data_IF_693886313331
#
_entry.id   IF_693886313331
#
_cell.length_a   1.000
_cell.length_b   1.000
_cell.length_c   1.000
_cell.angle_alpha   90.00
_cell.angle_beta   90.00
_cell.angle_gamma   90.00
#
_symmetry.space_group_name_H-M   'P 1'
#
loop_
_entity.id
_entity.type
_entity.pdbx_description
1 polymer ?
#
# COMPACT_ATOMS: atom_id res chain seq x y z
N UNK A 1 41.43 22.06 1.83
CA UNK A 1 40.83 21.12 3.02
C UNK A 1 39.81 20.86 2.31
N UNK A 2 38.92 20.00 2.25
CA UNK A 2 37.47 19.77 1.44
C UNK A 2 36.76 19.07 2.23
N UNK A 3 35.81 19.79 2.50
CA UNK A 3 34.83 19.59 3.61
C UNK A 3 34.02 18.11 2.91
N UNK A 4 34.32 16.81 3.07
CA UNK A 4 33.30 15.50 2.80
C UNK A 4 32.19 15.76 3.85
N UNK A 5 31.37 16.85 3.21
CA UNK A 5 29.57 16.26 3.78
C UNK A 5 29.82 15.10 3.81
N UNK A 6 29.97 13.83 4.53
CA UNK A 6 29.11 12.77 4.83
C UNK A 6 27.15 13.22 4.65
N UNK A 7 27.05 12.39 3.61
CA UNK A 7 25.30 12.07 3.13
C UNK A 7 25.25 11.30 4.11
N UNK A 8 25.02 11.81 5.47
CA UNK A 8 23.95 10.67 6.78
C UNK A 8 23.06 9.99 6.12
N UNK A 9 22.36 10.42 5.02
CA UNK A 9 20.93 9.75 4.24
C UNK A 9 21.19 7.74 4.51
N UNK A 10 22.36 7.33 4.49
CA UNK A 10 22.47 6.36 4.33
C UNK A 10 22.24 5.44 5.10
N UNK A 11 21.87 5.83 6.44
CA UNK A 11 21.83 5.14 8.10
C UNK A 11 20.47 5.57 8.70
N UNK A 12 19.43 6.35 7.98
CA UNK A 12 18.16 6.84 8.25
C UNK A 12 17.55 5.12 9.24
N UNK A 13 17.10 4.78 10.04
CA UNK A 13 16.12 3.77 10.50
C UNK A 13 15.43 3.57 9.34
N UNK A 14 14.85 1.96 8.99
CA UNK A 14 13.99 1.77 7.95
C UNK A 14 12.85 1.80 8.83
N UNK A 15 11.95 2.59 8.22
CA UNK A 15 10.32 2.35 8.79
C UNK A 15 9.25 1.53 8.42
N UNK A 16 8.17 1.42 9.23
CA UNK A 16 7.30 0.46 8.39
C UNK A 16 6.98 1.11 7.37
N UNK A 17 6.44 2.38 6.47
CA UNK A 17 6.29 2.80 5.51
C UNK A 17 7.26 2.35 4.47
N UNK A 18 8.57 2.43 4.54
CA UNK A 18 9.65 2.18 3.67
C UNK A 18 9.35 0.34 3.18
N UNK A 19 8.61 -0.46 4.51
CA UNK A 19 8.85 -1.62 4.41
C UNK A 19 7.36 -2.40 3.40
N UNK A 20 6.65 -1.07 3.82
CA UNK A 20 5.27 -1.22 3.02
C UNK A 20 5.63 -0.87 1.39
N UNK A 21 6.27 0.04 1.50
CA UNK A 21 6.61 0.86 -0.55
C UNK A 21 7.29 -0.62 -0.57
N UNK A 22 8.31 -0.98 -0.25
CA UNK A 22 9.32 -2.14 -0.88
C UNK A 22 8.51 -3.57 -0.79
N UNK A 23 7.56 -3.71 0.04
CA UNK A 23 6.73 -5.26 -0.34
C UNK A 23 5.88 -5.00 -1.24
N UNK A 24 5.18 -3.29 -1.83
CA UNK A 24 3.99 -3.37 -3.16
C UNK A 24 5.19 -3.04 -4.24
N UNK A 25 6.26 -3.02 -4.16
CA UNK A 25 7.00 -2.99 -5.01
C UNK A 25 7.61 -4.42 -5.66
N UNK A 26 7.80 -4.94 -4.63
CA UNK A 26 8.18 -6.73 -4.68
C UNK A 26 6.90 -7.31 -5.31
N UNK A 27 5.59 -7.07 -4.79
CA UNK A 27 4.33 -7.80 -5.39
C UNK A 27 4.33 -7.13 -6.42
N UNK A 28 4.37 -6.45 -7.05
CA UNK A 28 3.65 -5.35 -8.29
C UNK A 28 4.92 -6.09 -9.66
N UNK A 29 6.53 -6.69 -8.98
CA UNK A 29 7.68 -7.61 -10.03
C UNK A 29 7.03 -8.88 -9.87
N UNK A 30 6.56 -9.16 -8.68
CA UNK A 30 5.72 -10.84 -8.75
C UNK A 30 4.95 -11.32 -9.51
N UNK A 31 4.21 -9.80 -9.45
CA UNK A 31 2.76 -10.12 -10.41
C UNK A 31 3.10 -9.93 -12.48
N UNK A 32 4.25 -9.04 -12.45
CA UNK A 32 4.87 -9.07 -13.70
C UNK A 32 5.77 -9.79 -14.34
N UNK A 33 6.73 -10.45 -13.52
CA UNK A 33 6.80 -12.26 -13.74
C UNK A 33 6.05 -13.32 -13.47
N UNK A 34 4.51 -13.28 -13.81
CA UNK A 34 3.61 -13.82 -13.81
C UNK A 34 2.65 -13.71 -15.34
N UNK A 35 3.12 -12.30 -16.32
CA UNK A 35 2.57 -12.20 -17.71
C UNK A 35 3.75 -12.56 -18.36
N UNK A 36 3.38 -13.20 -20.04
CA UNK A 36 4.14 -13.02 -20.78
C UNK A 36 4.74 -11.82 -21.24
N UNK A 37 4.81 -10.88 -21.48
CA UNK A 37 5.25 -9.83 -21.77
C UNK A 37 5.44 -9.52 -23.17
N UNK A 38 6.31 -10.84 -23.61
CA UNK A 38 6.90 -10.76 -25.05
C UNK A 38 5.34 -10.59 -25.99
N UNK A 39 4.77 -12.11 -25.53
CA UNK A 39 3.53 -12.17 -26.42
C UNK A 39 2.46 -11.01 -26.14
N UNK A 40 2.22 -10.52 -24.96
CA UNK A 40 1.41 -9.23 -24.99
C UNK A 40 1.73 -7.94 -26.09
N UNK A 41 3.13 -7.66 -26.04
CA UNK A 41 3.46 -7.03 -26.40
C UNK A 41 3.71 -6.98 -27.87
N UNK A 42 4.43 -8.16 -29.00
CA UNK A 42 4.25 -8.30 -30.17
C UNK A 42 3.04 -8.76 -30.57
N UNK A 43 1.77 -8.99 -30.01
CA UNK A 43 0.71 -8.96 -30.42
C UNK A 43 -0.27 -8.57 -30.37
N UNK A 44 0.38 -6.97 -29.82
CA UNK A 44 0.04 -6.12 -30.01
C UNK A 44 -1.30 -5.33 -28.64
N UNK A 45 -1.06 -6.13 -27.29
CA UNK A 45 -1.98 -6.06 -26.55
C UNK A 45 -3.43 -6.72 -26.60
N UNK A 46 -3.15 -8.06 -27.22
CA UNK A 46 -4.26 -8.59 -26.94
C UNK A 46 -5.03 -8.49 -26.17
N UNK A 47 -6.45 -9.30 -25.80
CA UNK A 47 -7.33 -9.80 -25.07
C UNK A 47 -6.74 -10.61 -24.19
N UNK A 48 -6.24 -10.64 -22.53
CA UNK A 48 -5.74 -11.34 -21.99
C UNK A 48 -6.99 -12.21 -21.39
N UNK A 49 -6.42 -13.26 -21.41
CA UNK A 49 -7.48 -14.42 -20.18
C UNK A 49 -7.67 -14.33 -18.95
N UNK A 50 -8.66 -14.51 -18.66
CA UNK A 50 -8.88 -13.90 -17.23
C UNK A 50 -7.89 -14.20 -16.26
N UNK A 51 -7.34 -15.22 -16.21
CA UNK A 51 -5.88 -15.64 -15.26
C UNK A 51 -5.12 -13.94 -15.28
N UNK A 52 -4.80 -13.91 -16.49
CA UNK A 52 -3.72 -12.97 -16.59
C UNK A 52 -3.91 -11.47 -16.77
N UNK A 53 -5.63 -11.83 -16.96
CA UNK A 53 -5.80 -9.96 -16.79
C UNK A 53 -5.91 -9.72 -15.24
N UNK A 54 -7.03 -10.81 -14.47
CA UNK A 54 -6.23 -10.74 -12.65
C UNK A 54 -4.70 -10.18 -12.25
N UNK A 55 -3.82 -11.30 -13.00
CA UNK A 55 -2.32 -10.60 -12.77
C UNK A 55 -1.51 -9.45 -12.75
N UNK A 56 -2.46 -8.39 -13.93
CA UNK A 56 -2.30 -7.17 -14.47
C UNK A 56 -3.03 -6.43 -13.46
N UNK A 57 -4.60 -6.62 -13.30
CA UNK A 57 -5.09 -5.94 -12.42
C UNK A 57 -4.72 -6.16 -11.04
N UNK A 58 -3.89 -6.85 -10.06
CA UNK A 58 -2.84 -6.82 -8.76
C UNK A 58 -1.72 -6.44 -9.14
N UNK A 59 -1.18 -6.30 -10.35
CA UNK A 59 0.11 -5.14 -10.82
C UNK A 59 -0.52 -3.83 -10.07
N UNK A 60 -1.83 -3.69 -11.03
CA UNK A 60 -2.05 -2.12 -11.23
C UNK A 60 -2.48 -1.58 -9.64
N UNK A 61 -2.84 -3.04 -8.87
CA UNK A 61 -3.52 -2.00 -7.51
C UNK A 61 -2.37 -2.01 -6.90
N UNK A 62 -1.25 -2.72 -6.65
CA UNK A 62 0.32 -2.91 -5.88
C UNK A 62 0.44 -1.33 -6.44
N UNK A 63 1.16 -1.27 -7.77
CA UNK A 63 1.14 0.50 -7.96
C UNK A 63 0.58 1.33 -7.39
N UNK A 64 -0.86 1.07 -7.35
CA UNK A 64 -1.30 2.70 -7.05
C UNK A 64 -1.66 2.94 -5.89
N UNK A 65 -1.26 1.50 -4.82
CA UNK A 65 -1.37 1.94 -3.75
C UNK A 65 0.70 2.10 -3.05
N UNK A 66 1.34 1.68 -3.88
CA UNK A 66 2.61 2.32 -4.04
C UNK A 66 2.54 3.53 -3.95
N UNK A 67 1.96 4.20 -5.15
CA UNK A 67 2.03 5.44 -4.86
C UNK A 67 1.42 6.34 -4.45
N UNK A 68 0.19 5.58 -3.42
CA UNK A 68 -0.39 6.56 -2.47
C UNK A 68 0.94 6.37 -1.03
N UNK A 69 1.54 5.41 -0.76
CA UNK A 69 2.65 5.65 0.02
C UNK A 69 3.88 6.23 -0.21
N UNK A 70 3.82 6.81 -1.63
CA UNK A 70 4.55 7.75 -1.86
C UNK A 70 4.53 9.03 -0.95
N UNK A 71 3.30 9.38 -1.59
CA UNK A 71 2.29 10.67 -1.28
C UNK A 71 2.55 11.30 0.18
N UNK A 72 2.85 10.29 0.93
CA UNK A 72 3.23 9.95 2.49
C UNK A 72 4.40 10.77 3.08
N UNK A 73 5.13 10.69 1.88
CA UNK A 73 6.97 11.46 2.68
C UNK A 73 6.67 12.91 2.01
N UNK A 74 6.19 13.02 0.36
CA UNK A 74 6.45 14.12 -0.42
C UNK A 74 5.30 14.54 -1.17
N UNK A 75 4.03 14.44 -0.77
CA UNK A 75 2.55 14.82 -1.48
C UNK A 75 1.49 15.33 -0.61
N UNK A 76 0.32 15.46 -0.31
CA UNK A 76 -0.58 15.49 -0.01
C UNK A 76 -1.29 13.85 0.58
N UNK A 77 -0.87 14.26 2.01
CA UNK A 77 -1.30 13.31 2.87
C UNK A 77 -2.89 12.04 2.60
N UNK A 78 -2.48 11.19 2.13
CA UNK A 78 -3.91 9.72 1.85
C UNK A 78 -4.90 10.04 2.71
N UNK A 79 -5.96 9.94 2.42
CA UNK A 79 -7.21 9.85 3.06
C UNK A 79 -7.22 8.68 4.23
N UNK A 80 -7.76 9.23 5.11
CA UNK A 80 -8.32 7.25 5.92
C UNK A 80 -8.80 6.09 5.13
N UNK A 81 -9.71 6.51 3.83
CA UNK A 81 -10.05 5.75 3.00
C UNK A 81 -8.61 4.97 2.17
N UNK A 82 -7.89 5.70 1.65
CA UNK A 82 -6.84 5.94 1.02
C UNK A 82 -5.94 4.70 1.88
N UNK A 83 -5.86 5.18 3.16
CA UNK A 83 -4.64 4.17 4.27
C UNK A 83 -5.46 2.63 4.25
N UNK A 84 -6.60 2.86 4.47
CA UNK A 84 -7.26 1.71 4.71
C UNK A 84 -7.16 0.36 3.19
N UNK A 85 -7.73 1.07 1.89
CA UNK A 85 -7.43 0.20 0.86
C UNK A 85 -5.84 0.14 0.57
N UNK A 86 -4.94 0.50 1.11
CA UNK A 86 -3.40 0.46 0.97
C UNK A 86 -3.47 -0.59 1.96
N UNK A 87 -3.75 -0.72 3.11
CA UNK A 87 -3.43 -1.72 3.97
C UNK A 87 -4.27 -3.33 3.55
N UNK A 88 -5.68 -2.88 2.84
CA UNK A 88 -5.85 -4.17 2.70
C UNK A 88 -5.55 -4.66 0.86
N UNK A 89 -5.00 -3.96 0.47
CA UNK A 89 -4.43 -4.24 -1.20
C UNK A 89 -3.20 -5.00 -0.10
N UNK A 90 -2.48 -4.41 -0.14
CA UNK A 90 -1.14 -4.96 0.45
C UNK A 90 -0.97 -6.18 1.11
N UNK A 91 -1.87 -6.60 2.23
CA UNK A 91 -2.23 -7.97 2.96
C UNK A 91 -3.03 -9.00 1.97
N UNK A 92 -3.62 -8.53 0.88
CA UNK A 92 -4.42 -9.85 -0.05
C UNK A 92 -3.41 -9.88 -0.92
N UNK A 93 -2.35 -9.29 -1.33
CA UNK A 93 -1.84 -9.39 -1.96
C UNK A 93 -0.51 -10.15 -1.94
N UNK A 94 0.35 -10.29 -0.97
CA UNK A 94 1.19 -10.36 -0.07
C UNK A 94 0.51 -12.32 0.20
N UNK A 95 -0.72 -12.26 0.34
CA UNK A 95 -0.73 -13.33 0.46
C UNK A 95 -0.47 -14.26 -0.64
N UNK A 96 -1.90 -13.82 -1.85
CA UNK A 96 -1.87 -13.94 -2.88
C UNK A 96 -0.74 -14.46 -3.61
N UNK A 97 0.39 -13.75 -3.36
CA UNK A 97 1.93 -13.64 -3.98
C UNK A 97 3.07 -14.61 -3.30
N UNK A 98 2.22 -15.09 -2.16
CA UNK A 98 3.49 -15.90 -1.34
C UNK A 98 4.72 -15.15 -0.45
N UNK A 99 4.10 -13.92 0.10
CA UNK A 99 5.21 -13.22 0.13
C UNK A 99 4.82 -12.92 1.79
N UNK A 100 6.20 -12.70 2.47
CA UNK A 100 6.17 -12.58 3.85
C UNK A 100 6.05 -11.11 4.56
N UNK A 101 4.87 -10.78 5.23
CA UNK A 101 4.83 -9.31 5.55
C UNK A 101 6.07 -9.17 6.66
N UNK A 102 6.62 -8.29 6.67
CA UNK A 102 8.02 -7.66 7.49
C UNK A 102 6.86 -7.65 8.99
N UNK A 103 8.15 -7.80 9.65
CA UNK A 103 7.46 -7.52 11.36
C UNK A 103 6.65 -6.13 11.14
N UNK A 104 7.39 -5.09 11.06
CA UNK A 104 7.37 -3.75 11.21
C UNK A 104 5.86 -3.29 10.57
N UNK A 105 5.40 -4.12 9.70
CA UNK A 105 4.04 -3.87 8.62
C UNK A 105 2.46 -4.12 9.59
N UNK A 106 2.76 -5.37 10.19
CA UNK A 106 1.14 -5.50 10.23
C UNK A 106 0.46 -4.57 11.58
N UNK A 107 1.82 -3.98 12.16
CA UNK A 107 0.78 -3.03 13.07
C UNK A 107 0.46 -1.90 12.22
N UNK A 108 1.09 -1.50 11.47
CA UNK A 108 0.81 -0.25 10.67
C UNK A 108 -0.75 0.22 9.82
N UNK A 109 -0.83 -1.63 9.32
CA UNK A 109 -2.23 -1.49 8.39
C UNK A 109 -2.79 -1.89 9.03
N UNK A 110 -2.55 -2.31 10.65
CA UNK A 110 -4.30 -2.27 11.53
C UNK A 110 -4.48 -0.94 12.00
N UNK A 111 -3.22 0.05 12.37
CA UNK A 111 -3.44 1.36 12.20
C UNK A 111 -4.27 2.23 11.20
N UNK A 112 -4.06 2.01 10.13
CA UNK A 112 -4.59 2.39 8.49
C UNK A 112 -6.28 2.18 8.87
N UNK A 113 -6.34 0.24 8.88
CA UNK A 113 -7.89 0.09 9.17
C UNK A 113 -8.79 0.77 10.13
N UNK A 114 -8.12 0.90 11.72
CA UNK A 114 -9.00 1.48 12.62
C UNK A 114 -8.74 2.98 12.42
N UNK A 115 -8.45 4.04 11.51
CA UNK A 115 -8.65 5.06 11.26
C UNK A 115 -9.76 5.71 10.74
N UNK A 116 -10.43 5.03 10.04
CA UNK A 116 -11.61 4.98 9.00
C UNK A 116 -12.70 4.36 10.18
N UNK A 117 -12.80 3.91 11.03
CA UNK A 117 -14.39 3.65 12.19
C UNK A 117 -14.57 4.91 12.43
N UNK A 118 -15.49 5.55 11.95
CA UNK A 118 -16.68 6.72 12.54
C UNK A 118 -16.56 6.73 13.88
N UNK A 119 -16.05 7.43 14.61
CA UNK A 119 -16.02 7.70 16.08
C UNK A 119 -17.53 7.56 16.86
N UNK A 120 -18.09 6.32 16.20
CA UNK A 120 -20.09 6.60 17.07
C UNK A 120 -19.72 6.58 18.57
N UNK A 121 -19.54 7.33 19.02
CA UNK A 121 -20.31 7.56 20.83
C UNK A 121 -20.13 8.78 21.09
N UNK A 122 -20.69 9.50 20.97
CA UNK A 122 -21.54 10.67 21.95
C UNK A 122 -22.32 11.06 21.31
N UNK A 123 -23.55 10.28 21.64
CA UNK A 123 -24.96 10.88 21.91
C UNK A 123 -25.31 9.72 23.47
N UNK A 124 -24.92 10.53 24.10
CA UNK A 124 -25.77 10.11 25.16
C UNK A 124 -25.57 11.29 26.46
N UNK A 125 -26.29 12.20 26.92
CA UNK A 125 -26.43 13.08 27.83
C UNK A 125 -27.20 14.39 28.00
N UNK A 126 -28.28 13.55 28.34
CA UNK A 126 -29.54 14.28 29.30
C UNK A 126 -29.73 15.79 29.03
N UNK A 127 -31.07 15.93 28.89
CA UNK A 127 -31.73 17.46 29.05
C UNK A 127 -33.46 17.17 29.37
N UNK A 128 -33.48 16.07 29.87
CA UNK A 128 -35.04 16.06 30.84
C UNK A 128 -34.91 17.58 31.60
N UNK A 129 -35.87 18.35 30.29
CA UNK A 129 -36.78 19.85 31.11
C UNK A 129 -37.91 19.27 31.58
N UNK A 130 -38.09 18.79 32.87
CA UNK A 130 -39.49 19.20 33.44
C UNK A 130 -40.02 20.59 33.26
N UNK A 131 -41.00 21.03 32.76
CA UNK A 131 -42.15 21.17 33.17
C UNK A 131 -43.66 21.68 32.48
#
# INVERSE_FOLDING_TARGET
MVNSVQDDSENAPRTALDDVDELLQDIAFEAANRLDWVAIVKQGFPALPEDQEQVLKDMGEAFAADQLVQRMWDGPSPTNDDRRWIADVTERLATRYDLDLPQTVPALLQEWRAASRPSGREFGGGHRRRR
#
